data_IF_824650822556
#
_entry.id   IF_824650822556
#
_cell.length_a   1.000
_cell.length_b   1.000
_cell.length_c   1.000
_cell.angle_alpha   90.00
_cell.angle_beta   90.00
_cell.angle_gamma   90.00
#
_symmetry.space_group_name_H-M   'P 1'
#
loop_
_entity.id
_entity.type
_entity.pdbx_description
1 polymer ?
#
# COMPACT_ATOMS: atom_id res chain seq x y z
N UNK A 1 26.08 17.45 1.00
CA UNK A 1 25.46 17.23 1.99
C UNK A 1 23.90 17.03 1.81
N UNK A 2 23.39 16.33 2.18
CA UNK A 2 21.83 15.88 1.65
C UNK A 2 20.86 16.36 3.00
N UNK A 3 20.24 16.85 2.16
CA UNK A 3 19.31 17.34 3.48
C UNK A 3 18.36 16.07 3.80
N UNK A 4 17.86 16.41 5.12
CA UNK A 4 17.31 15.11 5.98
C UNK A 4 15.38 15.11 5.22
N UNK A 5 15.11 15.99 4.46
CA UNK A 5 13.81 16.35 4.25
C UNK A 5 13.43 14.78 3.06
N UNK A 6 14.63 13.87 3.17
CA UNK A 6 13.98 13.13 1.91
C UNK A 6 13.67 11.28 2.82
N UNK A 7 13.11 11.33 3.76
CA UNK A 7 12.63 10.34 4.44
C UNK A 7 11.13 10.17 3.99
N UNK A 8 11.15 9.57 2.93
CA UNK A 8 10.48 9.09 1.85
C UNK A 8 10.26 7.40 2.17
N UNK A 9 9.05 6.92 3.03
CA UNK A 9 9.11 5.21 3.54
C UNK A 9 9.06 4.80 2.04
N UNK A 10 10.02 4.00 1.56
CA UNK A 10 10.28 3.01 0.29
C UNK A 10 10.03 1.94 0.52
N UNK A 11 9.24 1.34 0.57
CA UNK A 11 8.57 -0.29 0.50
C UNK A 11 9.72 -0.77 -0.72
N UNK A 12 11.35 -1.22 -0.86
CA UNK A 12 11.47 -1.48 -1.13
C UNK A 12 11.99 -3.11 -0.91
N UNK A 13 11.76 -3.71 -1.95
CA UNK A 13 11.91 -5.19 -2.33
C UNK A 13 13.33 -5.77 -2.45
N UNK A 14 14.41 -4.88 -2.47
CA UNK A 14 15.59 -4.82 -3.02
C UNK A 14 16.21 -4.19 -1.84
N UNK A 15 17.63 -4.53 -1.65
CA UNK A 15 18.57 -3.69 -1.33
C UNK A 15 18.89 -2.67 -2.20
N UNK A 16 18.46 -1.31 -1.87
CA UNK A 16 18.88 0.00 -2.83
C UNK A 16 20.16 -0.12 -3.01
N UNK A 17 21.41 -1.04 -3.02
CA UNK A 17 22.55 -1.19 -3.33
C UNK A 17 23.22 -0.42 -4.69
N UNK A 18 22.24 -0.04 -5.74
CA UNK A 18 22.89 0.84 -6.84
C UNK A 18 22.41 2.25 -7.17
N UNK A 19 23.42 3.19 -7.21
CA UNK A 19 23.09 4.37 -7.32
C UNK A 19 21.17 4.57 -8.91
N UNK A 20 21.53 3.79 -9.49
CA UNK A 20 20.49 3.42 -10.68
C UNK A 20 19.23 3.39 -9.85
N UNK A 21 19.33 2.40 -8.64
CA UNK A 21 17.98 2.26 -8.34
C UNK A 21 17.18 3.83 -7.18
N UNK A 22 18.13 4.24 -7.06
CA UNK A 22 17.93 5.73 -5.99
C UNK A 22 17.20 6.75 -7.14
N UNK A 23 18.11 6.43 -8.22
CA UNK A 23 18.19 7.82 -9.14
C UNK A 23 16.04 7.70 -9.60
N UNK A 24 15.86 6.21 -9.58
CA UNK A 24 14.90 6.00 -10.40
C UNK A 24 13.41 5.77 -9.54
N UNK A 25 13.86 5.91 -7.84
CA UNK A 25 13.13 5.79 -6.73
C UNK A 25 12.91 7.41 -6.93
N UNK A 26 13.64 8.06 -6.74
CA UNK A 26 13.28 9.78 -6.89
C UNK A 26 12.48 10.14 -7.65
N UNK A 27 13.09 9.67 -9.01
CA UNK A 27 12.07 10.33 -10.09
C UNK A 27 10.92 9.79 -10.19
N UNK A 28 10.24 8.40 -9.55
CA UNK A 28 8.99 8.12 -9.67
C UNK A 28 8.46 8.47 -8.63
N UNK A 29 9.11 9.20 -7.67
CA UNK A 29 8.36 10.40 -6.56
C UNK A 29 7.89 11.48 -7.21
N UNK A 30 9.15 11.86 -7.18
CA UNK A 30 9.24 13.10 -8.26
C UNK A 30 7.79 13.52 -8.98
N UNK A 31 7.71 12.48 -9.99
CA UNK A 31 6.37 12.66 -10.51
C UNK A 31 5.25 12.37 -10.16
N UNK A 32 4.88 11.55 -8.99
CA UNK A 32 4.16 11.55 -8.29
C UNK A 32 3.65 12.56 -7.39
N UNK A 33 4.82 13.56 -6.83
CA UNK A 33 4.52 14.82 -6.27
C UNK A 33 3.94 15.61 -7.32
N UNK A 34 4.53 15.68 -8.61
CA UNK A 34 3.91 16.56 -9.54
C UNK A 34 2.60 16.82 -10.29
N UNK A 35 2.27 15.23 -10.40
CA UNK A 35 0.96 14.71 -10.64
C UNK A 35 -0.05 15.37 -9.37
N UNK A 36 0.28 15.19 -7.97
CA UNK A 36 -0.24 15.05 -6.96
C UNK A 36 -0.93 17.10 -7.19
N UNK A 37 0.07 18.01 -7.67
CA UNK A 37 -0.09 19.39 -7.99
C UNK A 37 -1.56 19.69 -8.39
N UNK A 38 -2.24 18.34 -9.28
CA UNK A 38 -3.90 19.06 -9.88
C UNK A 38 -4.59 18.24 -9.44
N UNK A 39 -4.02 17.41 -8.47
CA UNK A 39 -5.45 16.79 -7.46
C UNK A 39 -6.17 17.89 -6.09
N UNK A 40 -6.90 18.42 -6.10
CA UNK A 40 -7.83 19.05 -5.30
C UNK A 40 -7.73 17.89 -3.94
N UNK A 41 -7.47 18.39 -2.79
CA UNK A 41 -7.97 17.76 -1.25
C UNK A 41 -8.33 18.69 -0.48
N UNK A 42 -9.25 18.43 0.85
CA UNK A 42 -9.42 18.77 1.80
C UNK A 42 -8.02 18.85 2.68
N UNK A 43 -8.09 19.42 3.64
CA UNK A 43 -6.82 19.43 4.89
C UNK A 43 -6.97 17.87 5.24
N UNK A 44 -5.84 17.23 5.78
CA UNK A 44 -5.68 16.22 6.02
C UNK A 44 -6.53 15.62 7.80
N UNK A 45 -7.00 15.16 7.45
CA UNK A 45 -7.66 14.48 8.37
C UNK A 45 -7.51 12.85 8.86
N UNK A 46 -6.87 12.53 9.80
CA UNK A 46 -6.70 11.13 10.22
C UNK A 46 -7.96 10.31 10.64
N UNK A 47 -8.69 11.15 11.45
CA UNK A 47 -10.24 10.20 11.96
C UNK A 47 -10.97 9.87 10.63
N UNK A 48 -11.09 11.29 9.91
CA UNK A 48 -11.94 10.97 8.73
C UNK A 48 -11.52 9.66 7.71
N UNK A 49 -10.24 9.27 7.35
CA UNK A 49 -9.24 8.34 6.86
C UNK A 49 -9.57 7.12 7.43
N UNK A 50 -9.70 6.74 9.27
CA UNK A 50 -10.17 5.58 9.66
C UNK A 50 -11.36 5.30 9.78
N UNK A 51 -12.55 6.24 9.60
CA UNK A 51 -13.81 6.27 9.39
C UNK A 51 -14.10 5.70 7.67
N UNK A 52 -13.25 5.38 6.71
CA UNK A 52 -13.29 5.41 4.91
C UNK A 52 -12.31 4.12 5.24
N UNK A 53 -11.44 3.61 6.12
CA UNK A 53 -11.08 2.50 6.00
C UNK A 53 -11.78 1.00 5.81
N UNK A 54 -13.28 0.45 6.44
CA UNK A 54 -14.00 -0.51 6.09
C UNK A 54 -14.67 -0.35 4.89
N UNK A 55 -15.17 0.58 4.19
CA UNK A 55 -15.29 0.98 2.53
C UNK A 55 -14.26 0.76 1.98
N UNK A 56 -12.94 1.08 2.04
CA UNK A 56 -12.18 0.89 1.67
C UNK A 56 -11.49 -0.67 1.17
N UNK A 57 -12.12 -1.34 2.44
CA UNK A 57 -11.89 -3.03 2.34
C UNK A 57 -12.85 -3.59 1.87
N UNK A 58 -14.00 -2.82 1.65
CA UNK A 58 -15.23 -3.11 1.19
C UNK A 58 -14.99 -3.29 -0.56
N UNK A 59 -13.88 -2.35 -0.87
CA UNK A 59 -13.65 -2.05 -2.64
C UNK A 59 -12.91 -3.46 -2.94
N UNK A 60 -12.07 -4.04 -2.17
CA UNK A 60 -11.82 -5.42 -2.61
C UNK A 60 -11.84 -6.41 -3.50
N UNK A 61 -13.29 -6.38 -3.09
CA UNK A 61 -14.73 -7.31 -4.02
C UNK A 61 -14.64 -6.87 -5.20
N UNK A 62 -14.58 -5.39 -5.85
CA UNK A 62 -14.85 -4.56 -7.18
C UNK A 62 -13.73 -4.64 -7.64
N UNK A 63 -14.42 -3.95 -9.49
CA UNK A 63 -12.99 -4.28 -10.11
C UNK A 63 -12.56 -2.87 -10.48
N UNK A 64 -11.51 -2.33 -10.85
CA UNK A 64 -10.78 -1.02 -10.87
C UNK A 64 -11.84 0.00 -11.29
N UNK A 65 -12.25 -0.25 -12.16
CA UNK A 65 -13.11 0.79 -12.89
C UNK A 65 -14.59 1.47 -11.68
N UNK A 66 -14.70 0.33 -10.84
CA UNK A 66 -15.74 0.63 -10.01
C UNK A 66 -15.52 1.46 -8.82
N UNK A 67 -14.21 0.68 -8.75
CA UNK A 67 -13.73 1.42 -7.25
C UNK A 67 -12.81 3.10 -7.29
N UNK A 68 -11.94 2.65 -8.44
CA UNK A 68 -11.02 4.01 -8.31
C UNK A 68 -11.59 5.44 -8.32
N UNK A 69 -12.66 5.71 -8.70
CA UNK A 69 -13.70 6.95 -8.47
C UNK A 69 -13.90 7.56 -7.14
N UNK A 70 -14.32 6.74 -6.49
CA UNK A 70 -14.75 6.63 -5.30
C UNK A 70 -13.70 6.60 -4.07
N UNK A 71 -12.40 5.92 -4.50
CA UNK A 71 -11.22 6.01 -3.48
C UNK A 71 -10.65 6.88 -3.71
N UNK A 72 -10.49 7.77 -4.96
CA UNK A 72 -9.74 9.36 -5.35
C UNK A 72 -11.08 10.04 -4.42
N UNK A 73 -11.92 10.07 -4.16
CA UNK A 73 -12.79 10.71 -3.73
C UNK A 73 -12.80 10.98 -2.35
N UNK A 74 -12.59 9.85 -1.71
CA UNK A 74 -12.06 9.50 -0.31
C UNK A 74 -10.66 9.89 0.57
N UNK A 75 -9.83 9.73 -0.37
CA UNK A 75 -8.42 10.10 -0.42
C UNK A 75 -8.52 11.65 -0.12
N UNK A 76 -9.48 12.46 -1.46
CA UNK A 76 -9.48 13.87 -1.19
C UNK A 76 -10.01 14.77 -0.04
N UNK A 77 -11.09 13.91 -0.05
CA UNK A 77 -11.86 14.23 1.28
C UNK A 77 -10.87 14.21 2.45
N UNK A 78 -9.93 13.29 2.54
CA UNK A 78 -9.17 12.85 3.67
C UNK A 78 -7.82 13.76 3.54
N UNK A 79 -7.94 14.84 2.98
CA UNK A 79 -6.65 15.50 2.55
C UNK A 79 -5.11 14.43 2.04
N UNK A 80 -5.36 13.73 1.18
CA UNK A 80 -4.75 12.92 0.30
C UNK A 80 -5.01 12.73 -1.13
N UNK A 81 -3.88 13.32 -1.51
CA UNK A 81 -3.85 13.23 -3.10
C UNK A 81 -3.05 12.27 -3.40
N UNK A 82 -4.28 11.09 -3.59
CA UNK A 82 -3.86 9.57 -4.60
C UNK A 82 -3.18 9.87 -6.15
N UNK A 83 -2.56 9.02 -6.21
CA UNK A 83 -1.85 9.11 -7.56
C UNK A 83 -1.39 7.51 -7.65
N UNK A 84 -1.90 7.22 -8.68
CA UNK A 84 -1.68 5.40 -9.52
C UNK A 84 -0.66 5.91 -10.28
N UNK A 85 0.25 5.51 -10.40
CA UNK A 85 1.64 5.51 -11.63
C UNK A 85 2.29 4.66 -11.98
N UNK A 86 2.61 4.29 -13.18
CA UNK A 86 3.48 3.10 -13.94
C UNK A 86 4.61 2.65 -13.19
N UNK A 87 4.94 1.38 -13.04
CA UNK A 87 6.02 0.92 -12.26
C UNK A 87 7.51 1.01 -12.98
N UNK A 88 8.18 1.95 -12.66
CA UNK A 88 9.31 2.42 -13.30
C UNK A 88 10.51 1.48 -12.63
N UNK A 89 10.83 0.32 -13.73
CA UNK A 89 12.05 0.03 -14.01
C UNK A 89 13.05 0.11 -13.05
N UNK A 90 13.65 -0.86 -12.39
CA UNK A 90 14.93 -1.03 -10.96
C UNK A 90 14.77 0.33 -10.21
N UNK A 91 13.18 1.03 -10.11
CA UNK A 91 13.14 1.91 -8.64
C UNK A 91 12.84 1.30 -7.53
N UNK A 92 12.48 -0.15 -7.40
CA UNK A 92 12.17 -0.55 -5.98
C UNK A 92 11.11 -0.50 -5.38
N UNK A 93 10.18 0.91 -6.04
CA UNK A 93 9.19 1.23 -4.88
C UNK A 93 7.94 0.66 -5.41
N UNK A 94 6.56 0.16 -4.28
CA UNK A 94 5.86 -0.29 -4.69
C UNK A 94 4.41 1.00 -4.39
N UNK A 95 4.78 1.13 -3.46
CA UNK A 95 3.90 2.70 -3.15
C UNK A 95 5.05 3.95 -1.91
N UNK A 96 4.64 4.80 -2.15
CA UNK A 96 5.67 5.60 -1.43
C UNK A 96 4.35 6.87 -0.84
N UNK A 97 4.55 7.46 0.50
CA UNK A 97 4.07 8.56 1.41
C UNK A 97 4.89 9.50 1.31
N UNK A 98 4.33 10.47 0.94
CA UNK A 98 5.18 12.01 0.94
C UNK A 98 4.23 12.99 1.57
N UNK A 99 4.70 13.67 2.89
CA UNK A 99 4.06 14.77 2.99
C UNK A 99 4.20 16.47 2.74
N UNK A 100 3.96 17.28 1.72
CA UNK A 100 3.92 18.24 1.15
C UNK A 100 3.57 19.20 2.01
N UNK A 101 2.89 19.54 2.92
CA UNK A 101 2.63 20.56 4.08
C UNK A 101 2.34 19.33 5.26
N UNK A 102 2.21 20.09 6.33
CA UNK A 102 1.67 19.83 7.44
C UNK A 102 -0.25 19.26 7.39
N UNK A 103 -0.53 19.40 6.34
CA UNK A 103 -2.06 19.14 6.39
C UNK A 103 -2.36 18.60 4.99
N UNK A 104 -1.70 18.34 3.84
CA UNK A 104 -1.33 17.50 2.60
C UNK A 104 -0.46 16.62 2.44
N UNK A 105 -0.92 15.51 2.26
CA UNK A 105 0.12 14.02 1.61
C UNK A 105 -0.49 13.44 0.41
N UNK A 106 0.72 13.13 -0.54
CA UNK A 106 0.94 12.65 -1.28
C UNK A 106 0.84 11.24 -1.13
N UNK A 107 -0.05 10.06 -1.12
CA UNK A 107 0.11 8.50 -1.85
C UNK A 107 0.25 8.18 -2.73
N UNK A 108 1.23 7.68 -3.50
CA UNK A 108 1.05 6.73 -4.56
C UNK A 108 1.40 5.42 -4.65
N UNK A 109 0.69 4.75 -5.28
CA UNK A 109 1.09 3.10 -5.71
C UNK A 109 1.41 2.77 -6.83
N UNK A 110 2.31 2.15 -7.23
CA UNK A 110 3.17 1.41 -8.49
C UNK A 110 1.68 0.52 -9.10
N UNK A 111 1.84 0.39 -10.38
CA UNK A 111 0.69 -1.17 -11.11
C UNK A 111 1.65 -2.04 -11.21
N UNK A 112 2.79 -2.60 -10.16
CA UNK A 112 3.77 -3.50 -10.56
C UNK A 112 3.29 -4.77 -9.97
N UNK A 113 2.97 -5.61 -10.90
CA UNK A 113 2.72 -7.14 -10.40
C UNK A 113 1.09 -7.23 -10.28
N UNK A 114 0.50 -6.23 -10.98
CA UNK A 114 -1.04 -5.81 -11.32
C UNK A 114 -1.87 -6.62 -10.86
N UNK A 115 -1.71 -7.60 -9.80
CA UNK A 115 -2.21 -8.52 -8.92
C UNK A 115 -3.22 -8.09 -7.81
N UNK A 116 -4.50 -8.53 -7.37
CA UNK A 116 -5.39 -7.52 -6.33
C UNK A 116 -4.63 -7.37 -4.83
N UNK A 117 -4.35 -8.90 -4.62
CA UNK A 117 -3.66 -8.84 -3.32
C UNK A 117 -2.59 -8.23 -3.37
N UNK A 118 -1.48 -8.34 -4.07
CA UNK A 118 -0.23 -7.21 -4.34
C UNK A 118 -1.03 -5.54 -3.83
N UNK A 119 -1.67 -5.10 -5.00
CA UNK A 119 -2.63 -4.01 -5.17
C UNK A 119 -3.13 -3.66 -3.51
N UNK A 120 -3.63 -4.58 -3.29
CA UNK A 120 -4.66 -4.00 -1.96
C UNK A 120 -3.64 -3.99 -0.51
N UNK A 121 -2.68 -4.83 -0.59
CA UNK A 121 -1.75 -4.75 0.87
C UNK A 121 -0.95 -3.47 0.16
N UNK A 122 0.02 -2.97 -0.51
CA UNK A 122 0.64 -1.97 -0.64
C UNK A 122 0.01 -0.73 -0.42
N UNK A 123 -1.57 -1.00 -0.67
CA UNK A 123 -2.63 0.68 -0.44
C UNK A 123 -2.96 0.52 1.41
N UNK A 124 -2.79 -0.37 1.90
CA UNK A 124 -3.73 -0.84 3.53
C UNK A 124 -1.76 -0.56 3.96
N UNK A 125 -0.86 -1.01 3.30
CA UNK A 125 0.56 -0.36 4.16
C UNK A 125 1.04 0.73 3.84
N UNK A 126 0.64 1.68 2.96
CA UNK A 126 0.79 3.35 2.39
C UNK A 126 -0.03 3.98 3.21
N UNK A 127 -0.82 3.34 3.84
CA UNK A 127 -2.40 3.98 4.15
C UNK A 127 -1.74 4.23 5.84
N UNK A 128 -1.10 3.35 6.59
CA UNK A 128 -0.33 3.13 7.72
C UNK A 128 0.49 3.81 7.51
N UNK A 129 1.56 4.35 6.92
CA UNK A 129 2.20 5.17 7.14
C UNK A 129 1.89 6.41 6.88
N UNK A 130 0.68 6.91 6.25
CA UNK A 130 -0.10 8.32 6.46
C UNK A 130 -0.34 7.96 8.06
N UNK A 131 -0.95 7.12 8.52
CA UNK A 131 -1.62 7.49 10.12
C UNK A 131 -0.27 7.71 11.15
N UNK A 132 0.86 7.12 10.77
CA UNK A 132 1.80 7.01 11.40
C UNK A 132 2.81 8.70 11.24
N UNK A 133 2.52 9.99 10.74
CA UNK A 133 2.71 10.73 10.53
C UNK A 133 3.11 11.87 12.14
N UNK A 134 2.68 11.33 13.32
CA UNK A 134 3.17 11.90 14.40
C UNK A 134 4.13 11.36 14.60
N UNK A 135 4.61 9.92 14.52
CA UNK A 135 5.95 10.06 14.92
C UNK A 135 7.38 10.27 14.33
N UNK A 136 6.43 10.79 13.20
CA UNK A 136 8.19 11.38 12.06
C UNK A 136 8.53 12.89 12.92
N UNK A 137 7.54 13.60 13.25
CA UNK A 137 7.78 14.95 14.23
C UNK A 137 8.81 14.34 15.63
N UNK A 138 9.08 13.48 15.63
CA UNK A 138 10.23 13.05 17.12
C UNK A 138 11.71 12.85 16.37
N UNK A 139 12.23 12.79 15.18
CA UNK A 139 12.80 12.49 14.38
C UNK A 139 14.19 13.48 14.31
N UNK A 140 13.70 15.02 14.63
CA UNK A 140 14.72 16.10 14.17
C UNK A 140 16.08 15.94 15.29
N UNK A 141 16.01 14.99 16.44
CA UNK A 141 17.14 15.06 17.38
C UNK A 141 17.94 13.32 17.64
N UNK A 142 17.29 12.43 16.69
CA UNK A 142 17.83 11.17 16.44
C UNK A 142 19.10 10.53 16.04
N UNK A 143 19.74 9.86 16.34
CA UNK A 143 21.59 9.61 15.60
C UNK A 143 20.78 8.75 14.60
N UNK A 144 21.61 8.35 13.79
CA UNK A 144 21.37 7.63 12.50
C UNK A 144 21.00 6.16 12.94
N UNK A 145 21.68 6.03 13.90
CA UNK A 145 21.40 4.32 14.16
C UNK A 145 19.77 4.14 14.72
N UNK A 146 19.43 5.52 15.63
CA UNK A 146 18.31 5.00 16.14
C UNK A 146 16.81 5.54 15.12
N UNK A 147 17.25 6.46 13.82
CA UNK A 147 16.29 6.85 12.78
C UNK A 147 15.88 5.52 11.73
N UNK A 148 17.52 4.50 12.30
CA UNK A 148 17.26 2.79 10.86
C UNK A 148 16.74 1.99 11.73
N UNK A 149 16.23 2.19 12.82
CA UNK A 149 15.62 1.04 13.91
C UNK A 149 14.18 1.63 14.07
N UNK A 150 13.78 3.10 14.07
CA UNK A 150 12.82 3.35 14.38
C UNK A 150 11.21 2.92 12.85
N UNK A 151 12.28 3.94 10.99
CA UNK A 151 12.10 3.38 10.29
C UNK A 151 11.79 1.88 10.01
N UNK A 152 12.36 0.97 10.68
CA UNK A 152 12.47 -0.93 10.46
C UNK A 152 10.92 -1.13 11.41
N UNK A 153 10.62 -0.67 12.73
CA UNK A 153 9.71 -1.10 13.44
C UNK A 153 8.47 -0.16 12.72
N UNK A 154 8.27 1.20 11.96
CA UNK A 154 7.16 1.72 11.18
C UNK A 154 7.11 0.55 10.14
N UNK A 155 8.04 0.12 9.48
CA UNK A 155 7.67 -0.60 8.30
C UNK A 155 7.10 -2.11 8.65
N UNK A 156 7.31 -2.77 9.64
CA UNK A 156 6.77 -3.89 10.24
C UNK A 156 5.40 -3.50 11.09
N UNK A 157 5.67 -2.79 11.57
CA UNK A 157 3.66 -1.76 12.31
C UNK A 157 2.73 -1.91 10.53
N UNK A 158 3.63 -1.38 9.55
CA UNK A 158 2.56 -1.32 8.62
C UNK A 158 2.36 -2.71 7.50
N UNK A 159 3.10 -3.58 7.50
CA UNK A 159 3.26 -4.66 6.97
C UNK A 159 1.60 -5.20 7.97
N UNK A 160 1.78 -5.27 9.33
CA UNK A 160 1.17 -6.06 10.31
C UNK A 160 0.32 -5.30 10.36
N UNK A 161 -0.15 -4.10 10.03
CA UNK A 161 -1.79 -3.35 10.28
C UNK A 161 -2.32 -3.94 8.49
N UNK A 162 -1.67 -3.81 7.41
CA UNK A 162 -1.87 -3.81 6.18
C UNK A 162 -2.37 -5.87 6.21
N UNK A 163 -1.60 -6.68 7.10
CA UNK A 163 -2.30 -7.95 7.16
C UNK A 163 -3.12 -7.91 7.58
N UNK A 164 -3.57 -7.31 8.70
CA UNK A 164 -4.33 -7.47 10.06
C UNK A 164 -5.90 -6.87 9.64
N UNK A 165 -5.66 -5.82 8.94
CA UNK A 165 -6.82 -5.01 8.04
C UNK A 165 -7.84 -5.56 6.83
N UNK A 166 -6.74 -6.24 6.53
CA UNK A 166 -7.25 -7.04 5.25
C UNK A 166 -7.84 -8.47 5.79
N UNK A 167 -6.94 -9.33 6.96
CA UNK A 167 -7.64 -10.33 7.10
C UNK A 167 -7.71 -10.27 8.21
N UNK A 168 -8.29 -10.37 9.57
CA UNK A 168 -8.25 -10.38 10.59
C UNK A 168 -7.13 -11.31 11.60
N UNK A 169 -7.06 -10.98 12.89
CA UNK A 169 -6.16 -12.54 13.11
C UNK A 169 -7.13 -13.71 13.54
N UNK A 170 -8.42 -13.15 14.26
CA UNK A 170 -9.37 -14.16 14.67
C UNK A 170 -9.97 -14.88 13.27
N UNK A 171 -10.62 -13.90 11.89
CA UNK A 171 -10.69 -14.67 10.80
C UNK A 171 -9.40 -15.31 10.50
N UNK A 172 -8.19 -14.99 10.16
CA UNK A 172 -7.40 -16.05 10.27
C UNK A 172 -7.06 -17.24 10.35
N UNK A 173 -7.89 -17.52 11.88
CA UNK A 173 -7.95 -18.80 12.99
C UNK A 173 -8.79 -19.57 12.53
N UNK A 174 -9.51 -19.15 12.04
CA UNK A 174 -10.77 -19.71 11.75
C UNK A 174 -10.91 -20.32 10.83
N UNK A 175 -9.71 -19.54 9.43
CA UNK A 175 -9.66 -20.37 8.32
C UNK A 175 -9.34 -21.79 8.75
N UNK A 176 -8.36 -21.79 9.64
CA UNK A 176 -7.10 -22.83 10.18
C UNK A 176 -6.08 -23.09 9.04
N UNK A 177 -5.31 -22.65 8.22
CA UNK A 177 -5.06 -22.55 7.20
C UNK A 177 -3.68 -23.65 7.19
N UNK A 178 -3.61 -24.55 5.83
CA UNK A 178 -2.78 -25.47 5.87
C UNK A 178 -2.18 -25.88 4.55
N UNK A 179 -1.28 -26.69 4.14
CA UNK A 179 -0.74 -26.42 2.77
C UNK A 179 -1.44 -27.38 1.99
N UNK A 180 -2.94 -28.31 2.65
CA UNK A 180 -4.02 -28.62 1.74
C UNK A 180 -5.00 -27.68 1.59
N UNK A 181 -5.13 -26.76 1.95
CA UNK A 181 -6.18 -25.77 1.69
C UNK A 181 -6.73 -25.56 0.48
N UNK A 182 -7.60 -25.83 0.21
CA UNK A 182 -8.16 -25.91 -0.94
C UNK A 182 -8.86 -24.42 -1.89
N UNK A 183 -8.99 -24.26 -3.03
CA UNK A 183 -9.64 -22.89 -3.96
C UNK A 183 -10.89 -22.97 -3.04
N UNK A 184 -11.85 -23.73 -3.40
CA UNK A 184 -12.90 -23.76 -2.98
C UNK A 184 -13.47 -23.39 -1.29
N UNK A 185 -12.67 -23.86 -0.60
CA UNK A 185 -12.06 -23.14 1.18
C UNK A 185 -11.43 -21.66 1.13
N UNK A 186 -10.68 -21.37 0.15
CA UNK A 186 -10.31 -19.80 0.05
C UNK A 186 -11.59 -19.04 0.25
N UNK A 187 -12.16 -19.22 -1.46
CA UNK A 187 -13.43 -18.83 -1.66
C UNK A 187 -14.57 -18.63 -0.60
N UNK A 188 -14.73 -19.73 -0.29
CA UNK A 188 -15.86 -19.72 0.50
C UNK A 188 -15.59 -18.73 2.15
N UNK A 189 -14.23 -18.62 2.58
CA UNK A 189 -13.86 -18.29 3.39
C UNK A 189 -13.96 -16.45 3.40
N UNK A 190 -12.96 -16.41 2.15
CA UNK A 190 -12.97 -14.96 0.96
C UNK A 190 -14.41 -14.48 1.45
N UNK A 191 -15.44 -14.75 0.70
CA UNK A 191 -16.74 -14.42 0.87
C UNK A 191 -17.26 -13.97 2.16
N UNK A 192 -16.93 -15.07 3.35
CA UNK A 192 -17.58 -15.00 4.67
C UNK A 192 -17.17 -13.85 5.06
N UNK A 193 -16.07 -13.25 4.82
CA UNK A 193 -15.12 -12.07 5.38
C UNK A 193 -15.59 -10.75 4.77
N UNK A 194 -16.06 -10.98 3.27
CA UNK A 194 -15.94 -9.35 2.34
C UNK A 194 -15.21 -9.42 1.85
N UNK A 195 -14.00 -10.12 1.57
CA UNK A 195 -13.01 -9.99 0.58
C UNK A 195 -12.54 -10.48 -0.69
N UNK A 196 -12.02 -10.26 -1.72
CA UNK A 196 -11.64 -10.83 -2.78
C UNK A 196 -10.50 -11.92 -2.80
N UNK A 197 -10.84 -13.64 -3.03
CA UNK A 197 -10.17 -14.68 -2.12
C UNK A 197 -8.79 -14.53 -3.21
N UNK A 198 -8.48 -13.72 -3.81
CA UNK A 198 -7.21 -13.81 -4.26
C UNK A 198 -6.10 -13.08 -2.96
N UNK A 199 -6.65 -12.03 -2.38
CA UNK A 199 -6.16 -11.81 -1.42
C UNK A 199 -5.51 -12.94 -0.12
N UNK A 200 -6.38 -14.01 0.23
CA UNK A 200 -6.31 -14.79 1.10
C UNK A 200 -5.32 -15.52 0.35
N UNK A 201 -5.15 -16.25 -0.84
CA UNK A 201 -4.29 -16.58 -1.75
C UNK A 201 -3.17 -16.16 -1.54
N UNK A 202 -3.20 -15.18 -1.79
CA UNK A 202 -1.72 -13.84 -1.58
C UNK A 202 -1.09 -14.05 -0.06
N UNK A 203 -1.95 -14.05 0.91
CA UNK A 203 -1.46 -14.44 2.03
C UNK A 203 -1.05 -15.70 3.02
N UNK A 204 -1.87 -17.06 2.21
CA UNK A 204 -0.88 -17.98 2.48
C UNK A 204 0.39 -18.43 1.78
N UNK A 205 0.27 -17.77 0.45
CA UNK A 205 1.81 -17.81 -0.63
C UNK A 205 2.80 -17.21 0.12
N UNK A 206 2.21 -15.75 0.95
CA UNK A 206 3.88 -14.82 1.48
C UNK A 206 3.94 -15.46 2.63
N UNK A 207 3.61 -16.66 3.53
CA UNK A 207 3.55 -16.71 4.57
C UNK A 207 4.10 -18.22 4.60
N UNK A 208 4.39 -18.96 3.49
CA UNK A 208 4.73 -20.31 2.83
C UNK A 208 3.61 -21.78 2.79
N UNK A 209 2.68 -21.00 3.56
CA UNK A 209 1.58 -22.47 3.73
C UNK A 209 1.04 -22.81 2.44
N UNK A 210 0.88 -22.55 1.34
CA UNK A 210 0.86 -23.02 0.17
C UNK A 210 1.57 -22.39 -1.27
N UNK A 211 2.30 -23.37 -1.63
CA UNK A 211 3.81 -22.84 -2.55
C UNK A 211 2.40 -21.90 -3.74
N UNK A 212 3.89 -20.98 -4.40
CA UNK A 212 3.24 -19.95 -5.03
C UNK A 212 2.08 -20.15 -6.36
N UNK A 213 2.65 -21.41 -7.26
CA UNK A 213 1.76 -22.17 -8.25
C UNK A 213 0.36 -22.09 -7.67
N UNK A 214 0.21 -22.57 -6.45
CA UNK A 214 -1.68 -22.86 -6.17
C UNK A 214 -2.49 -21.93 -6.09
N UNK A 215 -3.05 -21.84 -5.85
CA UNK A 215 -4.75 -20.86 -5.96
C UNK A 215 -4.33 -20.10 -7.13
N UNK A 216 -3.21 -19.95 -7.87
CA UNK A 216 -2.94 -18.65 -8.74
C UNK A 216 -4.32 -18.43 -9.49
N UNK A 217 -4.74 -19.24 -9.95
CA UNK A 217 -6.41 -18.75 -10.73
C UNK A 217 -7.44 -18.14 -9.62
N UNK A 218 -7.31 -17.61 -8.35
CA UNK A 218 -7.93 -16.98 -7.84
C UNK A 218 -6.93 -15.78 -7.23
N UNK A 219 -6.09 -15.47 -8.21
CA UNK A 219 -5.36 -13.96 -8.23
C UNK A 219 -5.89 -13.18 -9.29
N UNK A 220 -6.85 -12.74 -8.99
CA UNK A 220 -7.09 -11.36 -10.25
C UNK A 220 -5.83 -10.51 -10.68
N UNK A 221 -5.93 -10.33 -12.38
CA UNK A 221 -5.01 -9.12 -12.58
C UNK A 221 -5.61 -7.48 -13.03
N UNK A 222 -5.43 -6.53 -12.13
CA UNK A 222 -6.15 -5.09 -12.23
C UNK A 222 -5.50 -4.52 -13.16
N UNK A 223 -6.49 -4.03 -14.70
CA UNK A 223 -6.19 -3.38 -15.82
C UNK A 223 -6.08 -1.89 -15.02
N UNK A 224 -5.39 -1.56 -15.10
CA UNK A 224 -5.85 0.24 -14.72
C UNK A 224 -5.63 1.12 -16.11
N UNK A 225 -6.38 2.04 -16.25
CA UNK A 225 -6.54 2.99 -17.67
C UNK A 225 -5.43 4.23 -16.57
N UNK A 226 -4.37 4.23 -17.02
CA UNK A 226 -3.71 5.02 -16.83
C UNK A 226 -4.02 6.61 -17.96
N UNK A 227 -4.36 8.06 -17.53
CA UNK A 227 -5.10 8.35 -18.47
C UNK A 227 -3.24 9.04 -18.67
N UNK A 228 -2.97 9.02 -20.58
CA UNK A 228 -1.81 9.97 -20.74
C UNK A 228 -2.05 11.09 -20.18
N UNK A 229 -0.64 11.56 -19.76
CA UNK A 229 -0.04 13.17 -19.47
C UNK A 229 0.14 13.52 -20.67
N UNK A 230 -1.12 14.57 -21.02
CA UNK A 230 -0.17 15.06 -22.30
C UNK A 230 0.84 16.15 -21.86
#
# INVERSE_FOLDING_TARGET
MLQPDFLVNLRSSLSLNSDKNIINSRAWIQTAINISKDIETQPYNAEKLKGYLPELRGMTVKKPKEFLPRMHEIFAECGIAFVLLPHLKNSGVNGAVKWVTDDRVVLAINNRGVYADKFWFSLFHEIRHVLQQKIKKVFISSTLEEMMDINNKLEIDADKFAKNYLISPEDYKRLAPSRYTSDDEIVEFAKTIGIHPGIVAGRLQHEGIIPQERCSKLKEKYVFEIKKIA
#
